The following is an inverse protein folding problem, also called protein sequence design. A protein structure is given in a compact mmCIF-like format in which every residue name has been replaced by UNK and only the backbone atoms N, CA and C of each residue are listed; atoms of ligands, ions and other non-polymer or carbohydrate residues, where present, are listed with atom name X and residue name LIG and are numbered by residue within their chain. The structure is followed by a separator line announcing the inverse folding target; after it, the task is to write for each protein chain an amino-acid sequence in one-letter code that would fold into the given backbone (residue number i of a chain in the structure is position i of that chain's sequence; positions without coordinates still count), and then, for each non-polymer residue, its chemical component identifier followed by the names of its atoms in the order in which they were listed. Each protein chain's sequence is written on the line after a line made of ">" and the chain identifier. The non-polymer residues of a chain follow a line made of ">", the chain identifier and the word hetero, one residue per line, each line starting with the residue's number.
data_IF_633581990571
#
_entry.id   IF_633581990571
#
_cell.length_a   1.000
_cell.length_b   1.000
_cell.length_c   1.000
_cell.angle_alpha   90.00
_cell.angle_beta   90.00
_cell.angle_gamma   90.00
#
_symmetry.space_group_name_H-M   'P 1'
#
loop_
_entity.id
_entity.type
_entity.pdbx_description
1 polymer ?
#
# COMPACT_ATOMS: atom_id res chain seq x y z
N UNK A 1 -3.99 46.25 19.93
CA UNK A 1 -4.61 44.79 20.39
C UNK A 1 -3.55 44.19 19.20
N UNK A 2 -3.20 43.05 19.43
CA UNK A 2 -2.65 41.86 18.18
C UNK A 2 -3.75 41.68 17.41
N UNK A 3 -3.44 42.25 16.23
CA UNK A 3 -4.08 41.87 15.24
C UNK A 3 -4.31 40.52 14.56
N UNK A 4 -5.91 40.17 15.35
CA UNK A 4 -6.61 38.80 15.08
C UNK A 4 -6.41 38.74 13.46
N UNK A 5 -5.23 37.47 12.94
CA UNK A 5 -5.54 36.71 12.13
C UNK A 5 -6.01 35.47 11.75
N UNK A 6 -6.38 34.73 12.94
CA UNK A 6 -7.18 33.72 12.59
C UNK A 6 -8.51 33.72 11.98
N UNK A 7 -8.04 32.91 10.76
CA UNK A 7 -9.00 32.21 9.83
C UNK A 7 -10.50 31.23 10.39
N UNK A 8 -9.34 30.16 11.04
CA UNK A 8 -10.43 28.87 11.35
C UNK A 8 -9.73 28.44 12.93
N UNK A 9 -10.35 28.19 13.50
CA UNK A 9 -10.01 27.14 15.01
C UNK A 9 -11.05 26.00 15.03
N UNK A 10 -10.97 25.21 14.87
CA UNK A 10 -11.72 23.92 15.23
C UNK A 10 -11.50 22.92 16.22
N UNK A 11 -11.66 22.31 17.03
CA UNK A 11 -11.55 21.48 17.94
C UNK A 11 -12.53 20.29 18.01
N UNK A 12 -12.18 18.99 17.76
CA UNK A 12 -13.15 17.58 17.60
C UNK A 12 -12.47 17.08 18.43
N UNK A 13 -13.47 16.71 19.48
CA UNK A 13 -12.89 14.84 19.98
C UNK A 13 -13.67 13.84 20.01
N UNK A 14 -12.73 12.56 19.91
CA UNK A 14 -13.33 11.32 19.50
C UNK A 14 -12.96 10.24 20.56
N UNK A 15 -13.80 9.18 20.86
CA UNK A 15 -12.90 8.08 21.71
C UNK A 15 -12.16 7.04 21.25
N UNK A 16 -11.25 6.54 21.16
CA UNK A 16 -10.35 5.47 21.40
C UNK A 16 -10.48 4.55 22.00
N UNK A 17 -10.81 3.23 21.41
CA UNK A 17 -11.00 1.90 22.99
C UNK A 17 -9.96 0.98 22.63
N UNK A 18 -8.47 1.87 23.10
CA UNK A 18 -7.74 1.41 23.55
C UNK A 18 -6.73 1.84 24.83
N UNK A 19 -6.15 1.34 25.88
CA UNK A 19 -4.99 1.88 26.37
C UNK A 19 -4.18 2.86 26.15
N UNK A 20 -4.61 3.91 26.92
CA UNK A 20 -3.35 4.91 26.65
C UNK A 20 -1.71 4.63 26.36
N UNK A 21 -1.54 3.53 27.09
CA UNK A 21 0.04 2.70 27.02
C UNK A 21 0.31 1.88 25.54
N UNK A 22 -0.79 2.17 24.79
CA UNK A 22 -0.34 1.39 23.48
C UNK A 22 -0.73 2.04 22.42
N UNK A 23 -1.05 4.13 22.70
CA UNK A 23 -1.26 4.83 21.67
C UNK A 23 -0.13 5.48 21.53
N UNK A 24 -0.05 5.56 20.41
CA UNK A 24 1.48 6.33 20.05
C UNK A 24 0.97 7.38 18.78
N UNK A 25 0.61 8.31 19.03
CA UNK A 25 0.07 9.23 17.80
C UNK A 25 0.72 10.41 16.63
N UNK A 26 2.47 10.01 17.34
CA UNK A 26 3.58 10.47 16.84
C UNK A 26 3.71 9.55 15.87
N UNK A 27 4.25 8.40 15.92
CA UNK A 27 4.45 7.25 15.41
C UNK A 27 3.33 6.70 14.45
N UNK A 28 1.49 6.88 14.83
CA UNK A 28 0.68 6.85 14.12
C UNK A 28 0.64 7.97 12.55
N UNK A 29 0.84 9.38 13.26
CA UNK A 29 0.97 10.10 11.96
C UNK A 29 1.70 10.30 11.03
N UNK A 30 3.21 9.79 11.35
CA UNK A 30 4.64 9.92 10.60
C UNK A 30 4.57 8.62 9.82
N UNK A 31 3.77 8.01 10.06
CA UNK A 31 3.96 6.39 9.56
C UNK A 31 2.32 5.95 8.88
N UNK A 32 1.25 7.33 8.95
CA UNK A 32 -0.25 7.28 7.86
C UNK A 32 0.25 6.54 6.68
N UNK A 33 -0.77 5.20 6.34
CA UNK A 33 -0.31 5.13 4.71
C UNK A 33 -1.44 6.30 3.83
N UNK A 34 -1.21 6.51 2.45
CA UNK A 34 -2.15 7.35 1.95
C UNK A 34 -3.45 6.43 1.52
N UNK A 35 -3.62 5.45 1.51
CA UNK A 35 -4.91 4.75 1.51
C UNK A 35 -5.58 4.53 2.86
N UNK A 36 -5.10 4.59 3.66
CA UNK A 36 -5.66 4.84 4.92
C UNK A 36 -5.91 6.40 5.23
N UNK A 37 -5.71 7.28 5.15
CA UNK A 37 -5.29 8.53 4.64
C UNK A 37 -6.61 9.04 4.06
N UNK A 38 -6.73 8.43 2.95
CA UNK A 38 -8.13 8.77 1.98
C UNK A 38 -9.43 8.36 2.36
N UNK A 39 -9.04 7.24 3.31
CA UNK A 39 -10.31 6.25 4.01
C UNK A 39 -11.02 7.25 5.04
N UNK A 40 -9.85 8.40 5.77
CA UNK A 40 -10.73 9.02 6.76
C UNK A 40 -11.66 10.34 6.57
N UNK A 41 -11.09 10.62 5.32
CA UNK A 41 -12.37 11.81 4.86
C UNK A 41 -12.83 11.71 3.70
N UNK A 42 -13.59 12.11 2.56
CA UNK A 42 -13.84 12.74 1.30
C UNK A 42 -12.99 13.90 0.87
N UNK A 43 -12.89 14.51 1.48
CA UNK A 43 -11.70 15.78 1.14
C UNK A 43 -10.34 14.78 1.22
N UNK A 44 -10.08 14.11 1.68
CA UNK A 44 -8.70 13.82 1.04
C UNK A 44 -8.41 13.43 -0.05
N UNK A 45 -6.86 14.11 -0.68
CA UNK A 45 -6.58 13.31 -2.11
C UNK A 45 -5.22 12.45 -1.78
N UNK A 46 -4.49 12.97 -1.52
CA UNK A 46 -3.24 12.14 -0.88
C UNK A 46 -2.40 12.16 0.76
N UNK A 47 -1.84 11.46 0.78
CA UNK A 47 -0.92 11.92 1.99
C UNK A 47 0.00 11.17 1.93
N UNK A 48 1.77 11.56 3.11
CA UNK A 48 2.41 11.06 2.89
C UNK A 48 3.47 11.58 3.75
N UNK A 49 4.64 10.97 4.06
CA UNK A 49 5.86 11.40 5.01
C UNK A 49 7.04 12.03 4.07
N UNK A 50 7.74 12.64 5.05
CA UNK A 50 9.15 12.77 4.76
C UNK A 50 9.95 13.26 5.48
N UNK A 51 10.75 14.28 5.46
CA UNK A 51 11.88 14.93 6.29
C UNK A 51 11.95 16.19 5.44
N UNK A 52 12.09 17.21 6.62
CA UNK A 52 12.39 18.26 6.35
C UNK A 52 13.79 18.67 6.05
N UNK A 53 14.48 19.67 5.51
CA UNK A 53 15.86 19.81 5.02
C UNK A 53 16.62 19.88 6.19
N UNK A 54 16.18 20.41 7.73
CA UNK A 54 16.70 20.32 8.39
C UNK A 54 16.37 19.38 9.58
N UNK A 55 16.21 18.11 8.83
CA UNK A 55 15.84 16.59 9.59
C UNK A 55 14.79 16.37 10.64
N UNK A 56 13.84 17.62 10.35
CA UNK A 56 12.16 17.30 11.30
C UNK A 56 11.51 16.45 10.10
N UNK A 57 11.00 15.67 11.32
CA UNK A 57 9.67 14.70 10.07
C UNK A 57 8.43 15.67 9.86
N UNK A 58 8.18 15.20 8.59
CA UNK A 58 7.14 15.58 8.00
C UNK A 58 6.37 15.32 7.58
N UNK A 59 4.25 15.64 7.49
CA UNK A 59 3.14 15.20 7.52
C UNK A 59 2.93 16.00 5.90
N UNK A 60 2.83 15.20 4.67
CA UNK A 60 2.40 15.83 3.34
C UNK A 60 0.93 15.74 3.14
N UNK A 61 -0.11 16.62 3.25
CA UNK A 61 -1.51 16.33 2.93
C UNK A 61 -1.67 17.14 2.25
N UNK A 62 -2.82 16.57 1.24
CA UNK A 62 -3.44 17.34 -0.11
C UNK A 62 -4.66 16.63 0.11
N UNK A 63 -5.71 18.33 0.10
CA UNK A 63 -7.13 17.81 0.71
C UNK A 63 -7.79 19.05 -0.34
N UNK A 64 -9.35 18.60 -0.57
CA UNK A 64 -10.30 19.99 -0.62
C UNK A 64 -11.05 20.50 0.24
N UNK A 65 -10.66 21.23 1.12
CA UNK A 65 -11.25 22.01 2.24
C UNK A 65 -12.52 22.72 1.81
N UNK A 66 -13.58 22.62 1.75
CA UNK A 66 -14.71 23.25 1.22
C UNK A 66 -14.04 23.14 -0.56
N UNK A 67 -13.94 24.74 -0.87
CA UNK A 67 -13.99 24.78 -2.17
C UNK A 67 -12.39 24.54 -2.56
N UNK A 68 -11.34 25.01 -2.17
CA UNK A 68 -10.02 25.50 -1.84
C UNK A 68 -8.97 23.70 -1.91
N UNK A 69 -8.77 24.02 -3.30
CA UNK A 69 -7.49 22.96 -2.67
C UNK A 69 -6.15 23.33 -2.28
N UNK A 70 -6.09 22.31 -1.26
CA UNK A 70 -4.88 22.50 0.02
C UNK A 70 -3.78 21.86 -0.29
N UNK A 71 -2.37 22.25 0.11
CA UNK A 71 -1.19 21.27 -0.33
C UNK A 71 -0.66 21.92 0.83
N UNK A 72 -0.62 20.55 1.97
CA UNK A 72 0.65 21.13 3.29
C UNK A 72 1.19 20.52 3.98
N UNK A 73 2.26 21.13 3.87
CA UNK A 73 4.24 20.57 4.23
C UNK A 73 4.01 20.54 6.05
N UNK A 74 3.70 19.54 6.50
CA UNK A 74 3.27 19.97 7.78
C UNK A 74 4.66 19.31 8.92
N UNK A 75 5.53 20.39 9.25
CA UNK A 75 6.68 20.01 9.60
C UNK A 75 6.57 19.67 11.33
N UNK A 76 7.23 18.78 12.08
CA UNK A 76 6.62 18.28 13.53
C UNK A 76 7.28 19.46 14.35
N UNK A 77 6.98 20.15 14.80
CA UNK A 77 7.42 20.98 16.12
C UNK A 77 7.75 19.92 17.60
N UNK A 78 6.76 19.59 17.52
CA UNK A 78 6.42 18.66 18.76
C UNK A 78 5.90 16.96 18.04
N UNK A 79 6.72 15.92 18.88
CA UNK A 79 6.11 14.49 17.89
C UNK A 79 6.28 13.70 19.42
N UNK A 80 5.36 13.53 20.17
CA UNK A 80 5.80 12.58 21.62
C UNK A 80 4.35 11.74 21.27
N UNK A 81 4.62 10.50 22.21
CA UNK A 81 3.68 9.55 21.74
C UNK A 81 2.01 9.94 22.13
N UNK A 82 1.92 11.04 22.83
CA UNK A 82 0.32 11.80 22.84
C UNK A 82 0.11 13.03 23.09
N UNK A 83 1.00 13.71 22.20
CA UNK A 83 1.14 14.92 21.67
C UNK A 83 1.96 15.31 20.90
N UNK A 84 1.29 15.85 19.76
CA UNK A 84 2.07 16.40 18.05
C UNK A 84 1.65 18.13 18.20
N UNK A 85 2.80 18.61 17.97
CA UNK A 85 2.50 19.82 17.35
C UNK A 85 2.87 19.58 15.81
N UNK A 86 2.36 20.18 14.97
CA UNK A 86 2.49 19.83 13.11
C UNK A 86 2.51 21.30 12.79
N UNK A 87 3.43 21.98 11.82
CA UNK A 87 2.92 23.14 11.25
C UNK A 87 3.40 23.33 10.24
N UNK A 88 2.60 23.86 9.08
CA UNK A 88 2.78 24.67 7.90
C UNK A 88 2.54 25.67 7.58
N UNK A 89 3.33 26.29 6.07
CA UNK A 89 2.97 27.37 5.79
C UNK A 89 2.12 26.23 4.37
N UNK A 90 0.70 26.59 4.24
CA UNK A 90 0.31 25.52 3.12
C UNK A 90 -0.04 26.13 2.12
N UNK A 91 -0.57 25.97 0.32
CA UNK A 91 -0.57 26.48 -0.18
C UNK A 91 -2.24 26.20 -0.35
N UNK A 92 -3.02 27.20 -0.68
CA UNK A 92 -4.08 26.94 -0.94
C UNK A 92 -4.55 28.01 -2.27
N UNK A 93 -5.44 26.41 -3.10
CA UNK A 93 -5.92 27.16 -4.36
C UNK A 93 -7.44 26.66 -4.37
N UNK A 94 -8.08 27.89 -4.59
CA UNK A 94 -9.29 28.40 -4.75
C UNK A 94 -9.70 28.69 -6.24
N UNK A 95 -11.18 29.14 -6.31
CA UNK A 95 -11.64 29.89 -7.49
C UNK A 95 -11.53 31.02 -7.97
N UNK A 96 -11.29 31.65 -6.40
CA UNK A 96 -10.34 33.03 -6.79
C UNK A 96 -8.94 33.59 -6.91
N UNK A 97 -8.79 32.22 -6.88
CA UNK A 97 -6.41 32.19 -7.42
C UNK A 97 -5.90 31.29 -6.18
N UNK A 98 -4.38 31.44 -5.74
CA UNK A 98 -3.88 30.80 -4.99
C UNK A 98 -3.08 31.63 -3.98
N UNK A 99 -3.09 31.49 -3.19
CA UNK A 99 -2.19 31.57 -1.81
C UNK A 99 -1.76 31.11 -1.18
N UNK A 100 -1.21 31.58 0.00
CA UNK A 100 -0.73 30.58 1.11
C UNK A 100 -1.16 31.51 2.72
N UNK A 101 -1.43 29.96 3.56
CA UNK A 101 -1.87 30.39 5.11
C UNK A 101 -1.00 29.72 5.82
N UNK A 102 -0.96 29.89 7.49
CA UNK A 102 -0.20 29.07 8.19
C UNK A 102 -1.17 28.47 8.71
N UNK A 103 -0.99 27.06 8.88
CA UNK A 103 -2.15 25.74 10.04
C UNK A 103 -1.33 25.33 10.24
N UNK A 104 -1.66 25.33 11.82
CA UNK A 104 -0.93 24.78 13.15
C UNK A 104 -2.20 23.73 13.69
N UNK A 105 -1.84 22.21 13.55
CA UNK A 105 -2.29 21.07 13.44
C UNK A 105 -2.02 20.31 14.89
N UNK A 106 -2.46 20.03 16.30
CA UNK A 106 -2.39 19.78 17.01
C UNK A 106 -2.98 18.83 17.63
N UNK A 107 -2.55 17.81 18.08
CA UNK A 107 -3.41 16.04 18.03
C UNK A 107 -3.25 15.90 19.78
N UNK A 108 -3.84 15.58 20.43
CA UNK A 108 -3.46 15.17 21.69
C UNK A 108 -4.33 13.72 22.14
N UNK A 109 -3.84 12.97 23.61
CA UNK A 109 -4.51 12.01 23.83
C UNK A 109 -4.28 11.60 25.20
N UNK A 110 -5.43 11.87 25.78
CA UNK A 110 -5.82 11.91 27.31
C UNK A 110 -6.35 10.79 27.79
N UNK A 111 -6.11 9.65 28.68
CA UNK A 111 -6.64 8.62 29.21
C UNK A 111 -8.24 8.77 29.97
N UNK A 112 -9.29 8.41 29.72
CA UNK A 112 -10.29 8.17 30.23
C UNK A 112 -10.29 7.24 31.29
N UNK A 113 -9.90 6.33 31.01
CA UNK A 113 -10.02 4.64 31.84
C UNK A 113 -9.05 3.43 31.06
N UNK A 114 -8.85 2.39 31.91
CA UNK A 114 -8.28 1.42 32.12
C UNK A 114 -7.97 1.02 30.32
N UNK A 115 -9.22 1.07 29.34
CA UNK A 115 -9.20 0.48 28.09
C UNK A 115 -9.69 1.53 27.27
N UNK A 116 -9.72 2.89 27.55
CA UNK A 116 -10.06 3.90 26.49
C UNK A 116 -9.41 5.21 26.80
N UNK A 117 -8.95 5.90 25.59
CA UNK A 117 -8.46 7.62 25.26
C UNK A 117 -9.64 8.41 24.94
N UNK A 118 -9.33 9.51 25.24
CA UNK A 118 -10.20 10.94 24.40
C UNK A 118 -9.02 10.88 23.68
N UNK A 119 -9.53 11.26 22.01
CA UNK A 119 -8.39 12.12 21.11
C UNK A 119 -8.89 12.81 20.82
N UNK A 120 -8.00 14.37 21.00
CA UNK A 120 -8.29 15.93 20.46
C UNK A 120 -7.67 16.28 19.31
N UNK A 121 -8.65 16.65 18.35
CA UNK A 121 -8.00 17.12 16.55
C UNK A 121 -8.47 18.72 16.99
N UNK A 122 -7.47 19.46 17.03
CA UNK A 122 -7.27 20.99 16.84
C UNK A 122 -6.54 21.34 15.86
N UNK A 123 -6.96 22.04 15.08
CA UNK A 123 -6.69 22.80 13.73
C UNK A 123 -6.98 24.23 13.92
N UNK A 124 -5.90 24.84 13.38
CA UNK A 124 -6.20 26.49 13.70
C UNK A 124 -4.64 27.05 12.15
N UNK A 125 -5.60 27.77 11.69
CA UNK A 125 -5.64 28.02 10.58
C UNK A 125 -5.20 30.21 10.35
N UNK A 126 -4.29 30.51 10.08
CA UNK A 126 -3.96 32.06 10.08
C UNK A 126 -3.67 32.53 8.81
N UNK A 127 -4.01 33.29 8.35
CA UNK A 127 -3.47 34.48 7.58
C UNK A 127 -2.36 35.24 7.44
N UNK A 128 -1.50 34.54 7.04
CA UNK A 128 0.00 35.57 6.45
C UNK A 128 -0.50 36.51 5.82
N UNK A 129 1.09 37.46 5.94
CA UNK A 129 1.05 39.04 5.13
C UNK A 129 0.61 38.35 3.24
N UNK A 130 0.48 37.45 2.75
CA UNK A 130 0.95 37.27 1.55
C UNK A 130 -0.90 36.65 1.45
N UNK A 131 -1.43 36.20 2.11
CA UNK A 131 -3.17 36.09 2.30
C UNK A 131 -3.59 37.41 2.30
N UNK A 132 -3.36 38.21 3.29
CA UNK A 132 -4.10 39.67 3.22
C UNK A 132 -3.77 40.18 1.38
N UNK A 133 -2.56 40.20 1.02
CA UNK A 133 -2.11 41.15 0.20
C UNK A 133 -3.30 40.38 -1.09
N UNK A 134 -3.60 38.95 -1.37
CA UNK A 134 -4.18 38.12 -1.98
C UNK A 134 -5.79 38.51 -1.65
N UNK A 135 -6.13 38.91 -0.54
CA UNK A 135 -7.61 38.96 0.09
C UNK A 135 -8.15 40.43 -1.09
N UNK A 136 -6.95 41.60 -0.38
CA UNK A 136 -7.15 42.72 -1.07
C UNK A 136 -7.12 43.03 -2.61
N UNK A 137 -6.22 42.17 -2.89
CA UNK A 137 -6.40 42.33 -4.32
C UNK A 137 -7.34 41.75 -5.05
N UNK A 138 -8.22 40.90 -4.84
CA UNK A 138 -9.43 40.14 -4.98
C UNK A 138 -11.02 40.61 -4.43
N UNK A 139 -10.90 42.12 -3.92
CA UNK A 139 -11.72 42.60 -3.09
C UNK A 139 -12.32 41.34 -2.30
N UNK A 140 -12.10 40.72 -1.27
CA UNK A 140 -12.50 39.76 -0.39
C UNK A 140 -12.20 40.53 0.94
N UNK A 141 -13.00 40.35 1.85
CA UNK A 141 -13.34 40.99 3.22
C UNK A 141 -12.65 39.98 4.00
N UNK A 142 -11.76 40.20 4.65
CA UNK A 142 -10.93 39.46 5.84
C UNK A 142 -12.33 38.36 6.31
N UNK A 143 -13.66 39.31 7.31
CA UNK A 143 -14.26 38.37 7.63
C UNK A 143 -15.31 37.31 7.06
N UNK A 144 -15.15 37.20 5.20
CA UNK A 144 -15.85 36.62 4.67
C UNK A 144 -14.74 35.54 4.11
N UNK A 145 -13.37 35.50 4.60
CA UNK A 145 -12.40 34.46 3.94
C UNK A 145 -12.53 33.66 5.64
N UNK A 146 -12.57 34.29 6.28
CA UNK A 146 -12.60 33.67 7.72
C UNK A 146 -14.10 33.23 8.20
N UNK A 147 -15.22 33.32 7.67
CA UNK A 147 -16.68 32.65 7.38
C UNK A 147 -16.47 31.76 6.61
N UNK A 148 -16.32 31.31 5.93
CA UNK A 148 -15.68 30.40 4.82
C UNK A 148 -15.11 29.43 5.05
N UNK A 149 -13.71 29.63 5.37
CA UNK A 149 -12.42 28.99 6.02
C UNK A 149 -12.89 28.09 7.25
N UNK A 150 -13.45 29.19 8.71
CA UNK A 150 -14.17 28.28 9.79
C UNK A 150 -15.19 27.39 9.41
N UNK A 151 -16.47 27.77 8.78
CA UNK A 151 -17.35 26.80 8.21
C UNK A 151 -16.91 25.32 7.68
N UNK A 152 -15.84 25.57 6.86
CA UNK A 152 -15.00 24.46 5.85
C UNK A 152 -14.04 23.25 6.55
N UNK A 153 -12.80 24.12 7.13
CA UNK A 153 -12.33 23.54 8.63
C UNK A 153 -12.76 23.02 9.53
N UNK A 154 -14.25 23.65 10.07
CA UNK A 154 -14.83 23.23 11.31
C UNK A 154 -15.49 21.39 11.03
N UNK A 155 -16.54 21.55 9.47
CA UNK A 155 -17.37 20.55 8.64
C UNK A 155 -16.26 19.09 8.54
N UNK A 156 -14.59 20.00 7.97
CA UNK A 156 -13.71 18.54 7.48
C UNK A 156 -13.34 17.75 9.17
N UNK A 157 -13.07 18.77 10.02
CA UNK A 157 -12.64 18.28 10.82
C UNK A 157 -13.44 17.36 11.90
N UNK A 158 -14.80 17.18 11.53
CA UNK A 158 -15.72 16.64 12.14
C UNK A 158 -15.84 15.76 11.76
N UNK A 159 -15.36 15.62 10.73
CA UNK A 159 -15.84 14.41 9.27
C UNK A 159 -14.43 13.26 9.57
N UNK A 160 -13.36 13.99 9.70
CA UNK A 160 -12.33 13.21 9.72
C UNK A 160 -11.70 12.34 10.70
N UNK A 161 -12.26 13.50 12.24
CA UNK A 161 -11.72 13.06 13.83
C UNK A 161 -12.03 11.12 14.13
N UNK A 162 -13.45 11.17 14.00
CA UNK A 162 -13.65 9.95 14.47
C UNK A 162 -12.90 8.55 14.02
N UNK A 163 -12.65 9.11 12.61
CA UNK A 163 -12.00 7.96 11.73
C UNK A 163 -10.93 8.09 11.63
N UNK A 164 -10.13 9.16 12.15
CA UNK A 164 -8.52 9.24 12.48
C UNK A 164 -8.59 8.43 14.12
N UNK A 165 -9.66 8.70 15.24
CA UNK A 165 -9.73 8.17 16.04
C UNK A 165 -9.84 6.23 16.12
N UNK A 166 -10.55 5.95 15.11
CA UNK A 166 -10.57 4.27 14.90
C UNK A 166 -9.10 3.78 13.89
N UNK A 167 -8.49 4.95 13.39
CA UNK A 167 -7.34 4.47 12.68
C UNK A 167 -6.20 4.46 13.94
N UNK A 168 -6.22 5.29 14.75
CA UNK A 168 -5.39 5.10 16.36
C UNK A 168 -5.22 3.71 16.99
N UNK A 169 -6.72 3.28 16.85
CA UNK A 169 -7.45 2.53 17.55
C UNK A 169 -6.92 0.91 17.05
N UNK A 170 -7.13 0.87 15.54
CA UNK A 170 -7.18 -0.37 15.11
C UNK A 170 -5.49 -0.34 14.84
N UNK A 171 -4.31 0.22 14.85
CA UNK A 171 -2.85 0.45 15.10
C UNK A 171 -2.26 0.12 16.79
N UNK A 172 -2.72 0.57 17.64
CA UNK A 172 -3.03 0.29 19.02
C UNK A 172 -3.02 -1.06 19.26
N UNK A 173 -3.66 -1.11 18.79
CA UNK A 173 -5.02 -2.60 18.83
C UNK A 173 -4.35 -4.25 18.23
N UNK A 174 -4.04 -3.78 17.13
CA UNK A 174 -2.97 -4.80 16.13
C UNK A 174 -1.25 -4.24 16.66
N UNK A 175 -0.84 -4.09 17.51
CA UNK A 175 0.47 -3.64 18.16
C UNK A 175 -0.09 -4.99 19.08
N UNK A 176 -1.15 -5.83 19.92
CA UNK A 176 -1.44 -6.39 20.86
C UNK A 176 -2.17 -7.57 20.31
N UNK A 177 -2.47 -7.96 18.76
CA UNK A 177 -2.82 -9.19 18.68
C UNK A 177 -1.38 -9.83 18.22
N UNK A 178 -1.28 -9.29 17.74
CA UNK A 178 0.69 -9.83 17.19
C UNK A 178 0.96 -10.94 18.26
N UNK A 179 0.41 -11.36 18.60
CA UNK A 179 1.46 -12.78 19.31
C UNK A 179 2.35 -12.81 19.41
N UNK A 180 3.44 -11.70 20.66
CA UNK A 180 4.79 -11.48 20.52
C UNK A 180 5.02 -10.27 19.47
N UNK A 181 5.14 -9.08 19.51
CA UNK A 181 5.37 -7.83 18.83
C UNK A 181 5.96 -8.23 17.63
N UNK A 182 5.72 -9.29 16.56
CA UNK A 182 6.50 -9.38 15.02
C UNK A 182 5.60 -8.53 14.26
N UNK A 183 6.08 -7.31 13.09
CA UNK A 183 5.45 -7.38 12.33
C UNK A 183 5.00 -8.18 11.18
N UNK A 184 3.91 -8.41 10.38
CA UNK A 184 3.73 -9.48 9.84
C UNK A 184 4.68 -9.59 8.70
N UNK A 185 5.03 -10.76 8.05
CA UNK A 185 6.20 -11.13 6.72
C UNK A 185 5.83 -12.03 5.93
N UNK A 186 5.67 -11.23 5.19
CA UNK A 186 5.43 -11.96 3.36
C UNK A 186 7.20 -12.50 2.84
N UNK A 187 6.68 -13.75 2.15
CA UNK A 187 8.12 -14.31 1.51
C UNK A 187 7.40 -14.22 0.21
N UNK A 188 7.98 -13.19 -0.56
CA UNK A 188 8.01 -13.48 -2.63
C UNK A 188 8.74 -14.46 -3.07
N UNK A 189 8.87 -15.27 -3.66
CA UNK A 189 9.15 -16.22 -4.09
C UNK A 189 9.25 -16.15 -5.74
N UNK A 190 10.49 -15.12 -6.54
CA UNK A 190 10.86 -14.82 -7.29
C UNK A 190 11.23 -15.71 -8.96
N UNK A 191 11.65 -15.79 -9.76
CA UNK A 191 11.96 -16.95 -10.75
C UNK A 191 13.43 -16.36 -10.39
N UNK A 192 14.90 -17.26 -10.46
CA UNK A 192 15.89 -16.98 -10.58
C UNK A 192 16.28 -17.33 -11.89
N UNK A 193 15.87 -17.66 -13.34
CA UNK A 193 15.87 -17.77 -14.75
C UNK A 193 16.40 -16.42 -14.91
N UNK A 194 16.97 -16.73 -16.31
CA UNK A 194 17.36 -15.52 -17.26
C UNK A 194 16.58 -15.08 -17.86
N UNK A 195 15.65 -16.14 -18.07
CA UNK A 195 13.88 -15.36 -18.59
C UNK A 195 12.92 -14.57 -17.66
N UNK A 196 13.70 -14.38 -16.74
CA UNK A 196 12.93 -13.32 -16.24
C UNK A 196 11.68 -13.56 -15.25
N UNK A 197 11.52 -12.94 -14.42
CA UNK A 197 10.24 -12.59 -13.71
C UNK A 197 9.01 -11.14 -14.65
N UNK A 198 7.82 -10.69 -14.50
CA UNK A 198 7.41 -9.84 -14.06
C UNK A 198 7.21 -8.64 -13.47
N UNK A 199 7.88 -7.48 -13.95
CA UNK A 199 7.86 -6.44 -12.58
C UNK A 199 6.49 -6.25 -11.89
N UNK A 200 5.69 -5.84 -12.14
CA UNK A 200 4.47 -5.74 -11.37
C UNK A 200 3.75 -6.75 -10.72
N UNK A 201 3.91 -7.47 -11.01
CA UNK A 201 3.70 -8.91 -10.04
C UNK A 201 4.28 -9.04 -8.90
N UNK A 202 5.74 -7.88 -8.91
CA UNK A 202 6.33 -8.03 -7.52
C UNK A 202 6.22 -6.56 -6.85
N UNK A 203 6.20 -5.46 -8.05
CA UNK A 203 6.08 -3.98 -7.50
C UNK A 203 5.01 -4.11 -6.66
N UNK A 204 4.19 -4.13 -7.39
CA UNK A 204 2.20 -3.92 -6.93
C UNK A 204 1.98 -5.03 -5.50
N UNK A 205 2.41 -5.88 -5.60
CA UNK A 205 2.30 -7.09 -4.05
C UNK A 205 2.79 -5.76 -3.02
N UNK A 206 4.80 -5.98 -3.50
CA UNK A 206 5.35 -5.11 -2.71
C UNK A 206 4.93 -3.49 -1.82
N UNK A 207 4.17 -2.94 -3.16
CA UNK A 207 3.81 -1.44 -2.21
C UNK A 207 3.08 -1.76 -1.81
N UNK A 208 1.39 -2.12 -1.85
CA UNK A 208 0.33 -2.49 -1.27
C UNK A 208 0.47 -3.35 0.29
N UNK A 209 1.36 -4.02 0.18
CA UNK A 209 2.11 -4.96 1.65
C UNK A 209 2.98 -3.88 2.17
N UNK A 210 4.04 -3.14 1.87
CA UNK A 210 4.98 -2.46 2.23
C UNK A 210 4.28 -1.14 3.38
N UNK A 211 3.14 -0.40 2.15
CA UNK A 211 2.30 0.51 2.95
C UNK A 211 1.92 0.72 4.15
N UNK A 212 1.07 -0.92 4.26
CA UNK A 212 0.63 -1.18 5.37
C UNK A 212 1.37 -1.97 6.54
N UNK A 213 2.39 -1.68 6.73
CA UNK A 213 3.40 -1.97 7.66
C UNK A 213 4.19 -3.45 7.74
N UNK A 214 3.49 -4.42 6.17
CA UNK A 214 4.05 -5.50 6.50
C UNK A 214 5.37 -5.85 5.48
N UNK A 215 6.41 -6.59 6.33
CA UNK A 215 7.76 -7.08 5.96
C UNK A 215 7.90 -7.29 4.59
N UNK A 216 8.55 -7.49 3.42
CA UNK A 216 8.61 -8.23 2.59
C UNK A 216 10.05 -8.50 2.16
N UNK A 217 10.09 -9.96 2.74
CA UNK A 217 11.54 -10.72 1.69
C UNK A 217 11.27 -11.46 0.16
N UNK A 218 12.41 -11.43 -0.05
CA UNK A 218 12.62 -11.58 -1.30
C UNK A 218 13.36 -13.09 -1.54
N UNK A 219 12.82 -13.99 -2.30
CA UNK A 219 13.74 -15.52 -1.93
C UNK A 219 13.81 -15.86 -3.61
N UNK A 220 14.64 -16.45 -4.26
CA UNK A 220 15.07 -17.18 -5.33
C UNK A 220 15.21 -18.63 -5.54
N UNK A 221 14.68 -19.74 -6.18
CA UNK A 221 15.23 -20.89 -6.04
C UNK A 221 16.76 -20.96 -5.79
N UNK A 222 17.67 -19.95 -6.31
CA UNK A 222 19.13 -20.39 -6.40
C UNK A 222 19.88 -19.32 -5.46
N UNK A 223 19.13 -18.21 -5.45
CA UNK A 223 19.67 -16.50 -4.43
C UNK A 223 20.40 -15.87 -5.25
N UNK A 224 20.41 -14.70 -4.86
CA UNK A 224 21.35 -13.88 -5.48
C UNK A 224 20.61 -12.85 -6.02
N UNK A 225 21.14 -12.66 -7.54
CA UNK A 225 20.49 -11.43 -8.49
C UNK A 225 19.20 -12.33 -9.06
N UNK A 226 18.35 -11.61 -9.30
CA UNK A 226 17.19 -12.23 -10.27
C UNK A 226 16.45 -10.95 -11.11
N UNK A 227 16.54 -11.16 -12.24
CA UNK A 227 15.84 -10.20 -13.72
C UNK A 227 14.54 -10.29 -13.80
N UNK A 228 14.08 -9.03 -13.88
CA UNK A 228 13.01 -8.60 -14.71
C UNK A 228 12.52 -8.80 -16.38
N UNK A 229 11.52 -8.97 -16.70
CA UNK A 229 11.66 -8.78 -18.19
C UNK A 229 11.23 -7.68 -18.55
N UNK A 230 12.63 -7.02 -19.59
CA UNK A 230 12.63 -6.08 -19.96
C UNK A 230 11.28 -4.70 -20.64
N UNK A 231 9.93 -6.07 -21.03
CA UNK A 231 8.53 -5.89 -21.67
C UNK A 231 7.74 -5.10 -20.39
N UNK A 232 8.70 -5.49 -18.75
CA UNK A 232 7.71 -4.94 -17.83
C UNK A 232 8.38 -3.90 -16.82
N UNK A 233 9.73 -3.62 -17.65
CA UNK A 233 10.53 -2.21 -17.29
C UNK A 233 9.66 -1.10 -18.00
N UNK A 234 9.05 -0.16 -17.16
CA UNK A 234 8.59 1.16 -17.40
C UNK A 234 9.05 2.18 -18.34
N UNK A 235 10.35 2.27 -18.27
CA UNK A 235 11.83 2.92 -18.52
C UNK A 235 12.22 2.02 -20.04
N UNK A 236 11.78 0.56 -20.46
CA UNK A 236 12.17 0.33 -21.69
C UNK A 236 11.38 1.08 -23.26
N UNK A 237 11.98 1.54 -24.22
CA UNK A 237 11.35 1.73 -25.16
C UNK A 237 10.11 1.07 -25.81
N UNK A 238 10.25 -0.13 -25.35
CA UNK A 238 9.12 -0.85 -25.97
C UNK A 238 8.61 -1.72 -24.62
N UNK A 239 8.39 -1.29 -23.52
CA UNK A 239 7.57 -1.76 -22.09
C UNK A 239 5.89 -1.39 -22.87
N UNK A 240 5.30 -2.96 -21.73
CA UNK A 240 4.42 -3.11 -22.20
C UNK A 240 3.63 -2.15 -20.95
N UNK A 241 4.31 -2.02 -20.30
CA UNK A 241 3.51 -1.17 -19.17
C UNK A 241 4.57 0.31 -19.13
N UNK A 242 4.36 0.86 -19.62
CA UNK A 242 4.89 2.13 -19.88
C UNK A 242 4.33 3.57 -18.99
N UNK A 243 3.39 3.36 -18.16
CA UNK A 243 2.76 4.19 -17.41
C UNK A 243 3.00 3.85 -16.00
N UNK A 244 3.18 2.50 -15.66
CA UNK A 244 3.15 1.85 -14.27
C UNK A 244 4.05 2.21 -13.60
N UNK A 245 3.33 3.65 -12.72
CA UNK A 245 4.34 4.64 -11.84
C UNK A 245 4.30 3.78 -10.37
N UNK A 246 3.93 2.10 -9.86
CA UNK A 246 4.44 1.87 -8.94
C UNK A 246 5.57 1.21 -9.39
N UNK A 247 6.08 0.65 -10.10
CA UNK A 247 7.20 -0.14 -10.61
C UNK A 247 8.20 1.41 -10.97
N UNK A 248 7.97 2.63 -11.39
CA UNK A 248 8.58 3.56 -11.56
C UNK A 248 8.87 4.13 -10.01
N UNK A 249 7.92 3.88 -9.38
CA UNK A 249 8.72 4.85 -7.71
C UNK A 249 9.45 3.23 -7.36
N UNK A 250 9.18 2.10 -7.49
CA UNK A 250 9.73 0.62 -6.88
C UNK A 250 11.88 0.96 -7.38
N UNK A 251 11.68 1.04 -8.72
CA UNK A 251 13.18 1.17 -9.03
C UNK A 251 13.66 2.80 -8.70
N UNK A 252 13.10 3.60 -9.03
CA UNK A 252 13.51 4.72 -8.39
C UNK A 252 14.34 4.48 -7.17
N UNK A 253 14.02 4.02 -5.68
CA UNK A 253 14.35 3.54 -4.71
C UNK A 253 15.94 2.98 -4.53
N UNK A 254 16.79 3.14 -4.87
CA UNK A 254 18.02 2.33 -4.78
C UNK A 254 18.32 0.99 -3.85
N UNK A 255 17.28 1.57 -2.60
CA UNK A 255 17.34 0.70 -1.55
C UNK A 255 16.08 -0.59 -1.82
N UNK A 256 15.07 0.08 -2.47
CA UNK A 256 14.32 -0.60 -2.40
C UNK A 256 14.77 -1.95 -4.02
N UNK A 257 15.33 -1.18 -5.13
CA UNK A 257 15.68 -1.82 -6.66
C UNK A 257 16.84 -3.20 -5.96
N UNK A 258 17.78 -2.31 -5.09
CA UNK A 258 19.16 -2.71 -4.80
C UNK A 258 18.46 -4.56 -3.96
N UNK A 259 16.90 -4.83 -3.23
CA UNK A 259 16.77 -6.18 -3.35
C UNK A 259 16.60 -6.95 -4.21
N UNK A 260 16.55 -6.65 -5.72
CA UNK A 260 16.48 -7.81 -6.97
C UNK A 260 18.04 -8.42 -6.82
N UNK A 261 19.23 -7.51 -6.57
CA UNK A 261 20.45 -7.66 -6.65
C UNK A 261 20.92 -8.94 -5.63
N UNK A 262 20.23 -9.20 -4.08
CA UNK A 262 20.68 -10.26 -3.36
C UNK A 262 19.21 -10.76 -2.87
N UNK A 263 18.95 -11.25 -3.38
CA UNK A 263 17.56 -12.86 -3.08
C UNK A 263 18.09 -13.76 -2.24
N UNK A 264 17.28 -13.90 -1.42
CA UNK A 264 17.50 -15.33 -0.21
C UNK A 264 17.03 -16.51 -1.19
N UNK A 265 17.95 -17.83 -1.08
CA UNK A 265 18.17 -18.92 -1.64
C UNK A 265 17.11 -19.62 -0.84
N UNK A 266 15.71 -19.92 -2.01
CA UNK A 266 14.77 -19.93 -0.82
C UNK A 266 14.99 -21.54 -0.33
N UNK A 267 15.29 -22.79 -0.34
CA UNK A 267 16.13 -23.78 0.21
C UNK A 267 16.60 -23.68 1.82
N UNK A 268 16.90 -22.33 1.87
CA UNK A 268 17.78 -22.00 3.11
C UNK A 268 17.23 -21.15 3.71
N UNK A 269 15.96 -20.55 3.34
CA UNK A 269 14.82 -19.85 4.31
C UNK A 269 14.03 -20.27 5.62
N UNK A 270 14.01 -19.62 6.49
CA UNK A 270 13.44 -20.08 7.84
C UNK A 270 11.88 -19.85 7.61
N UNK A 271 11.06 -20.53 7.02
CA UNK A 271 9.44 -20.37 6.34
C UNK A 271 8.89 -20.08 7.89
N UNK A 272 8.76 -20.12 9.06
CA UNK A 272 8.52 -20.04 10.17
C UNK A 272 8.54 -18.95 10.40
N UNK A 273 8.98 -17.75 9.94
CA UNK A 273 9.10 -16.26 9.97
C UNK A 273 8.78 -15.46 9.22
N UNK A 274 7.24 -16.06 8.54
CA UNK A 274 6.74 -15.52 7.41
C UNK A 274 5.35 -16.20 8.07
N UNK A 275 4.17 -15.27 7.73
CA UNK A 275 2.84 -15.33 7.53
C UNK A 275 2.04 -15.69 6.65
N UNK A 276 2.81 -15.12 5.26
CA UNK A 276 2.38 -15.65 3.76
C UNK A 276 3.24 -15.93 2.56
N UNK A 277 2.95 -16.58 1.38
CA UNK A 277 4.12 -16.61 0.91
C UNK A 277 3.08 -16.04 -0.63
N UNK A 278 4.60 -15.19 -1.39
CA UNK A 278 3.57 -15.03 -2.68
C UNK A 278 4.26 -15.17 -4.33
N UNK A 279 4.12 -15.68 -4.71
CA UNK A 279 4.82 -16.59 -6.24
C UNK A 279 4.62 -15.63 -7.52
N UNK A 280 5.87 -14.96 -7.60
CA UNK A 280 5.62 -13.75 -8.81
C UNK A 280 5.52 -14.89 -10.17
N UNK A 281 5.56 -14.12 -11.04
CA UNK A 281 5.08 -14.91 -12.37
C UNK A 281 6.29 -14.41 -13.54
N UNK A 282 5.58 -14.02 -14.81
CA UNK A 282 6.86 -13.62 -15.60
C UNK A 282 7.51 -15.17 -16.21
N UNK A 283 7.81 -15.06 -17.69
CA UNK A 283 8.19 -16.76 -18.16
C UNK A 283 8.85 -17.32 -17.21
N UNK A 284 10.29 -17.07 -16.60
CA UNK A 284 10.86 -17.56 -15.41
C UNK A 284 10.33 -18.29 -15.12
N UNK A 285 8.87 -18.29 -14.39
CA UNK A 285 8.37 -19.47 -13.49
C UNK A 285 8.14 -20.58 -14.14
N UNK A 286 7.93 -20.59 -15.49
CA UNK A 286 7.66 -21.76 -16.39
C UNK A 286 8.97 -22.79 -16.26
N UNK A 287 10.44 -22.17 -16.14
CA UNK A 287 11.75 -22.78 -16.14
C UNK A 287 12.02 -23.49 -14.96
N UNK A 288 12.03 -22.53 -13.95
CA UNK A 288 12.90 -22.66 -12.09
C UNK A 288 11.57 -22.95 -11.40
N UNK A 289 10.81 -22.54 -11.35
CA UNK A 289 9.25 -22.55 -10.54
C UNK A 289 8.62 -24.04 -10.09
N UNK A 290 8.66 -24.46 -11.23
CA UNK A 290 7.98 -26.04 -11.68
C UNK A 290 8.63 -27.09 -12.95
N UNK A 291 9.33 -28.33 -12.51
CA UNK A 291 8.97 -28.51 -11.42
C UNK A 291 9.98 -28.27 -10.36
N UNK A 292 9.93 -28.37 -9.11
CA UNK A 292 10.67 -27.40 -7.92
C UNK A 292 10.38 -27.94 -6.88
N UNK A 293 11.40 -28.85 -6.36
CA UNK A 293 11.20 -29.56 -4.90
C UNK A 293 11.24 -28.35 -3.94
N UNK A 294 12.10 -27.29 -3.51
CA UNK A 294 12.09 -26.60 -2.64
C UNK A 294 10.88 -25.58 -2.90
N UNK A 295 10.62 -24.87 -3.84
CA UNK A 295 9.30 -24.42 -3.87
C UNK A 295 8.13 -25.23 -3.14
N UNK A 296 7.65 -26.56 -3.83
CA UNK A 296 7.15 -27.66 -3.15
C UNK A 296 7.05 -27.62 -1.46
N UNK A 297 8.28 -27.95 -1.02
CA UNK A 297 8.33 -27.60 0.50
C UNK A 297 7.61 -26.41 1.64
N UNK A 298 8.28 -25.33 0.61
CA UNK A 298 7.44 -23.86 0.82
C UNK A 298 6.09 -24.01 0.88
N UNK A 299 5.77 -24.33 -0.06
CA UNK A 299 4.09 -24.26 -0.87
C UNK A 299 3.60 -25.14 0.60
N UNK A 300 4.13 -26.65 0.72
CA UNK A 300 3.34 -27.43 1.45
C UNK A 300 3.76 -26.82 2.91
N UNK A 301 5.10 -26.35 3.38
CA UNK A 301 4.59 -25.46 4.75
C UNK A 301 4.01 -24.68 5.04
N UNK A 302 3.16 -23.68 4.34
CA UNK A 302 2.23 -22.29 4.03
C UNK A 302 0.91 -23.28 4.51
N UNK A 303 0.64 -24.14 3.45
CA UNK A 303 -0.48 -24.97 3.71
C UNK A 303 -0.73 -25.64 5.38
N UNK A 304 0.53 -26.36 5.00
CA UNK A 304 0.19 -27.21 6.67
C UNK A 304 0.29 -26.48 7.61
N UNK A 305 0.51 -24.94 7.54
CA UNK A 305 0.65 -24.37 8.69
C UNK A 305 -0.81 -23.56 8.29
N UNK A 306 -1.88 -23.54 7.17
CA UNK A 306 -2.80 -22.87 7.30
C UNK A 306 -3.12 -21.08 7.33
N UNK A 307 -1.59 -21.14 6.82
CA UNK A 307 -1.10 -19.73 6.75
C UNK A 307 -1.51 -19.62 4.80
N UNK A 308 -1.53 -17.93 4.35
CA UNK A 308 -1.96 -17.47 3.18
C UNK A 308 -0.95 -17.93 2.10
N UNK A 309 -1.31 -18.07 0.78
CA UNK A 309 -0.61 -19.02 -0.18
C UNK A 309 -1.21 -17.85 -1.52
N UNK A 310 -0.56 -17.39 -1.87
CA UNK A 310 -0.61 -16.51 -3.34
C UNK A 310 0.08 -16.77 -4.29
N UNK A 311 -0.62 -16.67 -5.22
CA UNK A 311 0.24 -17.16 -6.98
C UNK A 311 -0.20 -16.37 -7.98
N UNK A 312 0.49 -15.47 -8.91
CA UNK A 312 -0.06 -14.89 -9.92
C UNK A 312 0.80 -15.16 -11.26
N UNK A 313 0.02 -15.08 -12.22
CA UNK A 313 0.22 -15.21 -13.44
C UNK A 313 0.75 -16.50 -14.10
N UNK A 314 2.27 -16.50 -14.47
CA UNK A 314 2.83 -17.39 -14.28
C UNK A 314 3.70 -18.20 -13.19
N UNK A 315 3.69 -17.49 -12.20
CA UNK A 315 3.72 -17.63 -10.68
C UNK A 315 2.68 -18.88 -10.29
N UNK A 316 1.69 -18.78 -11.53
CA UNK A 316 0.40 -19.88 -10.62
C UNK A 316 1.05 -21.23 -10.88
N UNK A 317 2.23 -21.27 -11.72
CA UNK A 317 2.58 -22.82 -12.37
C UNK A 317 3.23 -23.54 -10.50
N UNK A 318 3.63 -22.73 -9.77
CA UNK A 318 4.45 -23.10 -8.75
C UNK A 318 3.24 -24.03 -7.70
N UNK A 319 1.70 -23.93 -7.35
CA UNK A 319 0.98 -24.71 -7.40
C UNK A 319 1.19 -26.48 -8.05
N UNK A 320 1.49 -26.28 -9.38
CA UNK A 320 1.96 -27.84 -9.54
C UNK A 320 2.52 -28.64 -8.57
N UNK A 321 3.73 -28.13 -7.82
CA UNK A 321 4.15 -28.72 -7.40
C UNK A 321 3.43 -29.59 -5.98
N UNK A 322 1.93 -29.04 -5.97
CA UNK A 322 1.33 -29.39 -4.28
C UNK A 322 0.34 -30.16 -4.72
N UNK A 323 0.31 -31.25 -5.69
CA UNK A 323 -1.15 -31.75 -6.49
C UNK A 323 -2.46 -32.04 -6.08
N UNK A 324 -1.86 -32.64 -5.00
CA UNK A 324 -3.00 -33.00 -3.73
C UNK A 324 -3.27 -31.81 -3.10
N UNK A 325 -2.98 -30.85 -2.74
CA UNK A 325 -3.40 -29.42 -2.39
C UNK A 325 -4.17 -29.01 -2.87
N UNK A 326 -3.88 -28.73 -4.43
CA UNK A 326 -4.92 -27.89 -5.23
C UNK A 326 -6.35 -28.73 -6.22
N UNK A 327 -5.99 -29.99 -5.65
CA UNK A 327 -6.98 -31.23 -6.43
C UNK A 327 -8.13 -30.25 -6.23
N UNK A 328 -9.61 -29.99 -6.91
CA UNK A 328 -10.55 -29.25 -6.18
C UNK A 328 -10.47 -28.15 -5.78
N UNK A 329 -9.82 -27.25 -5.73
CA UNK A 329 -9.35 -25.60 -5.82
C UNK A 329 -9.78 -24.88 -6.87
N UNK A 330 -10.25 -23.95 -6.53
CA UNK A 330 -10.77 -22.89 -7.35
C UNK A 330 -9.45 -22.16 -7.77
N UNK A 331 -9.03 -22.08 -9.13
CA UNK A 331 -7.67 -21.25 -9.35
C UNK A 331 -8.12 -20.40 -10.81
N UNK A 332 -6.68 -19.67 -10.66
CA UNK A 332 -6.60 -19.07 -12.06
C UNK A 332 -4.85 -18.60 -12.35
N UNK A 333 -4.74 -18.42 -13.09
CA UNK A 333 -3.24 -18.15 -13.62
C UNK A 333 -3.08 -17.63 -15.03
N UNK A 334 -1.57 -17.77 -15.84
CA UNK A 334 -1.92 -17.86 -16.71
C UNK A 334 -2.27 -18.67 -18.01
N UNK A 335 -3.41 -17.57 -18.84
CA UNK A 335 -3.97 -18.42 -19.53
C UNK A 335 -3.04 -19.31 -20.76
N UNK A 336 -3.36 -20.59 -21.74
CA UNK A 336 -3.02 -20.70 -22.49
C UNK A 336 -3.01 -20.38 -23.70
N UNK A 337 -4.37 -19.31 -23.91
CA UNK A 337 -4.80 -18.56 -25.05
C UNK A 337 -3.40 -17.07 -24.62
N UNK A 338 -2.72 -16.38 -23.83
CA UNK A 338 -2.28 -15.62 -23.88
C UNK A 338 -1.15 -16.42 -24.21
N UNK A 339 -0.28 -17.52 -23.37
CA UNK A 339 1.04 -18.41 -24.05
C UNK A 339 0.93 -18.30 -25.57
N UNK A 340 0.25 -18.89 -26.28
CA UNK A 340 -0.21 -19.13 -27.53
C UNK A 340 -0.03 -17.62 -28.53
N UNK A 341 -0.64 -16.41 -28.10
CA UNK A 341 -0.41 -15.87 -28.47
C UNK A 341 0.93 -14.78 -28.46
N UNK A 342 1.66 -15.11 -27.01
CA UNK A 342 2.77 -14.63 -27.18
C UNK A 342 3.84 -15.42 -28.01
N UNK A 343 3.90 -16.76 -28.09
CA UNK A 343 4.48 -17.36 -28.97
C UNK A 343 4.42 -17.16 -30.57
N UNK A 344 3.32 -17.10 -31.09
CA UNK A 344 2.80 -16.56 -32.41
C UNK A 344 3.69 -15.24 -32.39
N UNK A 345 3.80 -14.30 -31.67
CA UNK A 345 4.37 -13.37 -31.76
C UNK A 345 5.67 -13.17 -31.56
N UNK A 346 6.18 -13.59 -30.56
CA UNK A 346 7.40 -13.40 -30.72
C UNK A 346 8.34 -15.06 -31.29
N UNK A 347 7.75 -15.92 -32.00
CA UNK A 347 8.30 -16.72 -32.64
C UNK A 347 9.08 -17.99 -32.35
N UNK A 348 9.50 -19.06 -33.01
CA UNK A 348 9.99 -20.48 -32.07
C UNK A 348 10.80 -20.39 -31.09
N UNK A 349 12.02 -19.05 -30.76
CA UNK A 349 12.36 -18.54 -30.21
C UNK A 349 11.74 -18.41 -28.34
N UNK A 350 10.98 -18.32 -28.47
CA UNK A 350 10.12 -17.70 -27.49
C UNK A 350 9.29 -18.99 -26.29
N UNK A 351 10.64 -19.85 -25.93
CA UNK A 351 9.82 -21.09 -25.20
C UNK A 351 9.24 -20.75 -24.39
N UNK A 352 8.26 -21.70 -23.22
CA UNK A 352 7.72 -21.77 -22.46
C UNK A 352 7.14 -23.29 -22.15
N UNK A 353 8.45 -23.93 -21.35
CA UNK A 353 8.13 -25.17 -21.29
C UNK A 353 7.19 -26.26 -21.06
N UNK A 354 6.65 -25.20 -19.44
CA UNK A 354 5.26 -25.73 -19.24
C UNK A 354 4.39 -24.47 -19.06
N UNK A 355 3.29 -24.92 -19.64
CA UNK A 355 1.61 -23.97 -19.37
C UNK A 355 1.01 -23.70 -18.32
N UNK A 356 0.86 -22.47 -17.73
CA UNK A 356 0.21 -22.50 -16.37
C UNK A 356 -0.69 -23.31 -15.33
N UNK A 357 -1.85 -22.65 -17.28
CA UNK A 357 -3.58 -23.44 -17.49
C UNK A 357 -3.00 -24.90 -17.13
N UNK A 358 -2.28 -25.51 -18.10
CA UNK A 358 -2.22 -26.71 -18.61
C UNK A 358 -1.89 -27.47 -17.29
N UNK A 359 -0.68 -27.18 -16.67
CA UNK A 359 -0.07 -27.80 -15.38
C UNK A 359 -1.20 -27.96 -14.45
N UNK A 360 -2.37 -26.97 -14.05
CA UNK A 360 -3.08 -26.35 -12.88
C UNK A 360 -4.31 -27.76 -13.18
N UNK A 361 -4.96 -27.46 -14.42
CA UNK A 361 -5.90 -28.22 -15.03
C UNK A 361 -5.37 -30.14 -14.77
N UNK A 362 -4.27 -29.88 -14.78
CA UNK A 362 -3.92 -31.55 -14.65
C UNK A 362 -3.92 -32.38 -13.16
N UNK A 363 -3.82 -30.93 -12.13
CA UNK A 363 -3.79 -31.53 -10.81
C UNK A 363 -4.50 -31.92 -10.26
N UNK A 364 -5.97 -31.93 -11.27
CA UNK A 364 -7.87 -31.83 -11.15
C UNK A 364 -8.08 -30.36 -10.40
N UNK A 365 -7.05 -29.06 -10.39
CA UNK A 365 -7.75 -28.17 -9.90
C UNK A 365 -9.39 -27.30 -10.72
N UNK A 366 -9.88 -26.47 -10.11
CA UNK A 366 -10.66 -25.87 -11.16
C UNK A 366 -10.47 -24.78 -11.53
N UNK A 367 -10.20 -24.67 -12.45
CA UNK A 367 -9.16 -23.52 -13.20
C UNK A 367 -10.29 -22.74 -14.03
N UNK A 368 -10.36 -21.65 -14.00
CA UNK A 368 -11.11 -20.48 -14.72
C UNK A 368 -10.35 -19.22 -14.79
N UNK A 369 -10.61 -18.45 -16.34
CA UNK A 369 -9.91 -17.43 -16.34
C UNK A 369 -11.23 -16.40 -17.20
N UNK A 370 -10.54 -15.32 -17.26
CA UNK A 370 -11.63 -14.24 -18.92
C UNK A 370 -10.59 -14.29 -19.38
N UNK A 371 -10.52 -13.22 -20.20
CA UNK A 371 -9.86 -12.68 -22.17
C UNK A 371 -8.30 -12.46 -21.02
N UNK A 372 -7.48 -12.73 -21.90
CA UNK A 372 -5.50 -12.37 -21.29
C UNK A 372 -5.92 -10.80 -21.32
N UNK A 373 -5.23 -10.70 -20.63
CA UNK A 373 -5.18 -9.21 -19.89
C UNK A 373 -6.30 -8.66 -19.06
N UNK A 374 -7.09 -9.04 -18.65
CA UNK A 374 -8.21 -8.80 -18.08
C UNK A 374 -8.26 -9.53 -16.66
N UNK A 375 -8.34 -8.05 -15.86
CA UNK A 375 -8.05 -8.49 -14.27
C UNK A 375 -9.27 -9.60 -13.57
N UNK A 376 -8.58 -10.53 -12.91
CA UNK A 376 -9.27 -11.93 -12.68
C UNK A 376 -8.21 -12.29 -11.45
N UNK A 377 -8.70 -12.26 -10.20
CA UNK A 377 -8.71 -12.64 -8.95
C UNK A 377 -9.50 -14.01 -8.10
N UNK A 378 -9.25 -15.12 -7.60
CA UNK A 378 -9.80 -16.09 -7.37
C UNK A 378 -8.74 -16.18 -6.07
N UNK A 379 -9.77 -16.13 -4.63
CA UNK A 379 -9.88 -16.44 -3.80
C UNK A 379 -10.41 -17.60 -3.34
N UNK A 380 -9.86 -18.98 -2.84
CA UNK A 380 -10.54 -20.13 -2.19
C UNK A 380 -10.00 -20.55 -1.01
N UNK A 381 -10.48 -19.42 0.05
CA UNK A 381 -9.89 -20.10 1.25
C UNK A 381 -8.88 -19.37 1.59
N UNK A 382 -7.68 -19.93 1.97
CA UNK A 382 -6.26 -18.57 2.34
C UNK A 382 -5.45 -19.30 0.67
N UNK A 383 -5.95 -19.95 -0.39
CA UNK A 383 -5.24 -19.36 -1.72
C UNK A 383 -6.04 -18.34 -2.26
N UNK A 384 -5.16 -17.97 -3.23
CA UNK A 384 -5.24 -16.63 -4.03
C UNK A 384 -4.58 -16.57 -5.26
N UNK A 385 -5.24 -16.44 -6.08
CA UNK A 385 -4.56 -16.70 -7.44
C UNK A 385 -5.37 -15.55 -8.60
N UNK A 386 -4.18 -14.63 -9.18
CA UNK A 386 -4.13 -14.05 -9.59
C UNK A 386 -3.83 -14.58 -11.47
N UNK A 387 -4.60 -13.83 -12.21
CA UNK A 387 -4.82 -14.54 -13.59
C UNK A 387 -3.45 -13.93 -14.42
N UNK A 388 -2.99 -12.84 -14.88
CA UNK A 388 -1.87 -11.78 -15.07
C UNK A 388 -1.81 -10.87 -14.30
N UNK A 389 -0.67 -10.04 -14.63
CA UNK A 389 -0.10 -8.46 -14.17
C UNK A 389 -1.50 -7.23 -14.41
N UNK A 390 -2.71 -7.47 -15.36
CA UNK A 390 -3.39 -6.94 -14.79
C UNK A 390 -4.62 -7.08 -14.10
N UNK A 391 -4.12 -7.76 -13.11
CA UNK A 391 -4.85 -8.44 -11.92
C UNK A 391 -3.68 -7.84 -9.95
N UNK A 392 -2.13 -7.54 -10.60
CA UNK A 392 -1.88 -7.48 -9.54
C UNK A 392 -2.09 -6.73 -8.02
N UNK A 393 -2.44 -5.69 -8.47
CA UNK A 393 -2.99 -4.69 -7.30
C UNK A 393 -4.29 -5.44 -7.01
N UNK A 394 -4.95 -5.58 -7.48
CA UNK A 394 -6.32 -6.22 -6.45
C UNK A 394 -6.23 -8.03 -5.83
N UNK A 395 -5.05 -8.40 -7.01
CA UNK A 395 -4.89 -9.71 -6.03
C UNK A 395 -3.74 -9.27 -4.70
N UNK A 396 -3.52 -8.33 -4.84
CA UNK A 396 -2.24 -7.55 -3.71
C UNK A 396 -3.14 -7.25 -2.73
N UNK A 397 -3.86 -6.63 -2.65
CA UNK A 397 -5.47 -6.34 -1.73
C UNK A 397 -5.91 -7.69 -1.64
N UNK A 398 -6.19 -8.54 -1.78
CA UNK A 398 -6.97 -10.00 -1.62
C UNK A 398 -5.55 -10.74 -0.62
N UNK A 399 -4.89 -10.67 -0.86
CA UNK A 399 -3.90 -11.29 -0.09
C UNK A 399 -3.81 -10.62 1.18
N UNK A 400 -3.31 -9.42 0.94
CA UNK A 400 -3.60 -8.58 2.17
C UNK A 400 -4.71 -8.45 3.70
N UNK A 401 -5.50 -8.96 2.66
CA UNK A 401 -7.22 -9.11 3.39
C UNK A 401 -7.01 -10.64 3.84
N UNK A 402 -6.69 -11.32 3.15
CA UNK A 402 -6.45 -12.69 3.68
C UNK A 402 -5.57 -13.18 4.80
N UNK A 403 -5.07 -11.87 4.82
CA UNK A 403 -3.49 -12.01 5.97
C UNK A 403 -4.21 -11.08 7.40
N UNK A 404 -4.52 -10.38 6.91
CA UNK A 404 -5.37 -8.82 8.30
C UNK A 404 -6.31 -9.41 8.93
N UNK A 405 -7.78 -9.93 8.20
CA UNK A 405 -8.76 -10.23 8.18
C UNK A 405 -9.69 -9.30 7.96
N UNK A 406 -9.05 -7.73 7.38
CA UNK A 406 -9.69 -6.59 6.90
C UNK A 406 -10.32 -6.51 5.76
N UNK A 407 -11.63 -6.60 6.15
CA UNK A 407 -12.43 -6.48 3.99
C UNK A 407 -12.24 -5.46 3.41
N UNK A 408 -11.00 -6.05 1.69
CA UNK A 408 -11.37 -4.79 0.91
C UNK A 408 -12.42 -3.83 1.14
N UNK A 409 -12.40 -2.53 1.09
CA UNK A 409 -13.29 -1.76 1.31
C UNK A 409 -13.66 -1.79 -0.37
N UNK A 410 -15.06 -2.31 -0.52
CA UNK A 410 -15.55 -2.65 -2.03
C UNK A 410 -15.94 -0.79 -2.08
N UNK A 411 -15.47 -0.14 -2.85
CA UNK A 411 -15.41 1.39 -3.45
C UNK A 411 -16.80 0.91 -4.48
N UNK A 412 -17.53 1.36 -4.10
CA UNK A 412 -19.18 1.77 -4.78
C UNK A 412 -18.78 3.32 -5.70
#
# INVERSE_FOLDING_TARGET
>A
MPDDRTLSQSIVTATIQAPIEKVDIADWLLHLPDAEYQRCSTAHIAGGSSTSDNGRPMSINVEMIGDAFVVQHYVAEIHEPHFCRMVSISDSVSPAGRTKLQVVWELSVKKNDEQSCEYTNHVHSTAIDQTLEFLKAHNISFETARDVRQRASHAHNQEETPKFAKSIERKALSASDANGGRAMKVLFVISSSETAFWLSEVTHPYWHLTERGVEVDFASPQGGKVVFDHYSDPYFEKSLEPDDLVSKGFLSDKKTAAKFETTLKLKDVDLSQYDAIHVAGGRGATFDLFPNEDVAKALEYFWAKNKVVGAICHGAIALGNIPERIRGRQVTGFTLEADKQLQATFGSGFIIPNYPQTVLEKTGAIYSSTKPYTPKVIIDGKLITGQDQSAASEYALALLHKMTGESPVSGS
#
